data_IF_977035454480
#
_entry.id   IF_977035454480
#
_cell.length_a   1.000
_cell.length_b   1.000
_cell.length_c   1.000
_cell.angle_alpha   90.00
_cell.angle_beta   90.00
_cell.angle_gamma   90.00
#
_symmetry.space_group_name_H-M   'P 1'
#
loop_
_entity.id
_entity.type
_entity.pdbx_description
1 polymer ?
#
# COMPACT_ATOMS: atom_id res chain seq x y z
N UNK A 1 17.37 -4.33 -1.23
CA UNK A 1 15.91 -4.12 -0.66
C UNK A 1 15.15 -2.77 -0.89
N UNK A 2 15.91 -1.73 -1.16
CA UNK A 2 15.26 -0.33 -1.88
C UNK A 2 14.65 -0.32 -3.56
N UNK A 3 14.97 -1.26 -4.17
CA UNK A 3 14.93 -1.41 -5.67
C UNK A 3 13.25 -2.51 -5.09
N UNK A 4 13.36 -3.47 -4.24
CA UNK A 4 12.07 -4.08 -4.24
C UNK A 4 11.40 -3.23 -3.86
N UNK A 5 11.11 -2.57 -2.78
CA UNK A 5 10.20 -1.33 -1.92
C UNK A 5 9.60 -1.22 -2.98
N UNK A 6 10.38 -0.07 -4.17
CA UNK A 6 10.43 0.41 -5.19
C UNK A 6 9.29 0.16 -5.95
N UNK A 7 9.58 -1.26 -6.31
CA UNK A 7 8.55 -2.23 -7.59
C UNK A 7 7.36 -2.48 -6.22
N UNK A 8 7.90 -3.15 -5.13
CA UNK A 8 6.24 -3.07 -4.69
C UNK A 8 5.03 -1.83 -4.37
N UNK A 9 5.74 -0.76 -4.45
CA UNK A 9 4.78 0.32 -3.87
C UNK A 9 4.87 0.50 -5.50
N UNK A 10 4.98 0.63 -6.94
CA UNK A 10 4.55 0.65 -7.81
C UNK A 10 3.29 -0.42 -8.01
N UNK A 11 3.57 -1.19 -7.68
CA UNK A 11 2.38 -2.49 -7.65
C UNK A 11 1.03 -2.11 -6.82
N UNK A 12 1.49 -1.23 -5.79
CA UNK A 12 0.08 -1.46 -4.69
C UNK A 12 -0.66 0.10 -5.35
N UNK A 13 0.30 1.04 -5.68
CA UNK A 13 -0.39 1.97 -6.36
C UNK A 13 -1.33 1.59 -7.57
N UNK A 14 -0.43 0.85 -8.46
CA UNK A 14 -1.86 0.35 -9.50
C UNK A 14 -2.65 -0.11 -9.02
N UNK A 15 -2.62 -1.00 -8.02
CA UNK A 15 -3.71 -1.70 -7.41
C UNK A 15 -4.80 -0.72 -7.20
N UNK A 16 -4.35 0.39 -5.87
CA UNK A 16 -4.83 1.50 -5.60
C UNK A 16 -6.00 2.43 -6.79
N UNK A 17 -5.35 2.40 -7.62
CA UNK A 17 -5.86 3.34 -9.14
C UNK A 17 -7.19 2.42 -9.42
N UNK A 18 -6.86 0.86 -9.47
CA UNK A 18 -7.65 0.14 -10.20
C UNK A 18 -8.73 0.16 -9.24
N UNK A 19 -8.89 -0.13 -7.93
CA UNK A 19 -9.75 -0.84 -7.05
C UNK A 19 -10.15 0.50 -6.13
N UNK A 20 -9.22 1.58 -5.76
CA UNK A 20 -9.76 2.68 -5.12
C UNK A 20 -9.27 2.19 -3.42
N UNK A 21 -9.99 3.11 -2.43
CA UNK A 21 -9.74 2.49 -1.34
C UNK A 21 -9.88 1.22 -1.13
N UNK A 22 -8.96 0.77 -0.32
CA UNK A 22 -8.44 -0.55 0.22
C UNK A 22 -8.28 -0.98 1.29
N UNK A 23 -8.53 -1.89 2.42
CA UNK A 23 -7.85 -2.34 3.60
C UNK A 23 -6.50 -2.57 3.29
N UNK A 24 -5.74 -2.50 4.22
CA UNK A 24 -4.47 -3.16 4.45
C UNK A 24 -4.52 -4.38 4.42
N UNK A 25 -5.59 -5.12 5.10
CA UNK A 25 -5.24 -6.41 5.32
C UNK A 25 -5.80 -6.87 3.45
N UNK A 26 -6.87 -6.63 2.74
CA UNK A 26 -6.65 -6.74 1.15
C UNK A 26 -5.56 -6.79 0.52
N UNK A 27 -5.04 -5.37 0.62
CA UNK A 27 -3.52 -5.18 -0.45
C UNK A 27 -2.70 -6.49 0.05
N UNK A 28 -2.30 -6.88 1.66
CA UNK A 28 -1.54 -8.10 1.99
C UNK A 28 -1.95 -8.89 1.10
N UNK A 29 -3.28 -9.35 1.36
CA UNK A 29 -3.55 -10.74 0.21
C UNK A 29 -3.44 -10.77 -1.20
N UNK A 30 -4.01 -9.34 -1.36
CA UNK A 30 -3.78 -9.37 -3.03
C UNK A 30 -2.77 -9.12 -3.73
N UNK A 31 -1.65 -8.55 -3.19
CA UNK A 31 0.17 -8.22 -3.62
C UNK A 31 0.85 -9.44 -3.16
N UNK A 32 1.41 -9.65 -4.33
CA UNK A 32 1.85 -11.30 -4.61
C UNK A 32 3.39 -10.71 -4.03
N UNK A 33 3.05 -10.38 -2.71
CA UNK A 33 4.67 -10.87 -2.34
C UNK A 33 4.81 -10.84 -0.85
N UNK A 34 6.06 -10.78 0.28
CA UNK A 34 5.50 -10.75 1.70
C UNK A 34 5.11 -9.94 2.63
N UNK A 35 4.46 -9.92 3.27
CA UNK A 35 3.45 -8.61 4.15
C UNK A 35 4.80 -7.80 4.63
N UNK A 36 5.80 -7.93 5.14
CA UNK A 36 6.91 -7.31 5.45
C UNK A 36 7.21 -5.78 4.24
N UNK A 37 7.43 -6.63 3.20
CA UNK A 37 7.57 -5.90 2.02
C UNK A 37 6.28 -4.90 1.57
N UNK A 38 4.88 -5.03 1.46
CA UNK A 38 3.94 -4.40 1.85
C UNK A 38 3.82 -3.51 2.98
N UNK A 39 4.23 -3.75 3.78
CA UNK A 39 4.14 -2.66 4.75
C UNK A 39 5.10 -1.48 4.59
N UNK A 40 6.64 -2.26 4.35
CA UNK A 40 7.54 -1.33 3.53
C UNK A 40 6.89 -0.15 2.50
N UNK A 41 6.69 -0.60 1.36
CA UNK A 41 6.48 -0.22 0.34
C UNK A 41 5.18 1.09 1.07
N UNK A 42 4.02 0.59 1.43
CA UNK A 42 3.18 1.64 1.98
C UNK A 42 3.28 2.32 2.77
N UNK A 43 4.15 2.35 3.67
CA UNK A 43 4.80 3.56 4.55
C UNK A 43 5.49 4.15 3.29
N UNK A 44 6.37 3.69 2.43
CA UNK A 44 6.99 4.79 2.00
C UNK A 44 6.06 5.37 1.01
N UNK A 45 5.06 4.89 0.25
CA UNK A 45 4.14 5.77 -0.39
C UNK A 45 3.48 6.53 0.48
N UNK A 46 3.35 6.52 1.57
CA UNK A 46 2.81 7.55 2.46
C UNK A 46 4.17 8.95 2.63
N UNK A 47 4.74 8.53 3.06
CA UNK A 47 6.28 9.77 3.22
C UNK A 47 6.41 10.45 1.95
N UNK A 48 6.01 9.37 0.97
CA UNK A 48 6.13 10.73 -0.37
C UNK A 48 5.20 11.03 -0.90
N UNK A 49 3.84 11.03 0.26
CA UNK A 49 2.41 11.55 -0.27
C UNK A 49 2.10 11.35 -1.48
N UNK A 50 2.25 10.14 -1.24
CA UNK A 50 1.30 9.50 -2.74
C UNK A 50 0.30 8.75 -2.22
N UNK A 51 0.04 8.10 -0.95
CA UNK A 51 -1.38 7.24 -0.30
C UNK A 51 -1.32 7.61 0.68
N UNK A 52 -2.63 7.76 1.24
CA UNK A 52 -3.15 8.26 2.64
C UNK A 52 -3.41 6.92 3.29
N UNK A 53 -3.05 6.63 4.55
CA UNK A 53 -3.21 5.44 5.38
C UNK A 53 -3.52 6.18 6.91
N UNK A 54 -5.18 5.44 6.65
CA UNK A 54 -5.94 5.85 8.10
C UNK A 54 -6.81 4.50 8.87
N UNK A 55 -6.57 4.82 10.10
CA UNK A 55 -6.66 3.51 11.57
C UNK A 55 -8.35 3.48 10.95
N UNK A 56 -8.34 2.51 11.00
CA UNK A 56 -10.18 1.98 10.83
C UNK A 56 -10.37 0.85 11.74
N UNK A 57 -11.26 0.45 12.88
CA UNK A 57 -11.19 -0.47 13.88
C UNK A 57 -10.04 -1.26 13.88
N UNK A 58 -9.78 -2.53 13.60
CA UNK A 58 -8.38 -3.63 13.64
C UNK A 58 -7.46 -3.74 12.71
N UNK A 59 -7.71 -2.53 11.84
CA UNK A 59 -7.46 -2.27 10.25
C UNK A 59 -7.24 -1.00 9.76
N UNK A 60 -7.13 -0.73 8.54
CA UNK A 60 -6.50 0.24 7.92
C UNK A 60 -7.00 0.57 6.50
N UNK A 61 -6.96 1.29 6.45
CA UNK A 61 -7.68 2.19 5.08
C UNK A 61 -6.90 2.91 4.46
N UNK A 62 -6.09 2.25 3.16
CA UNK A 62 -5.13 3.06 2.00
C UNK A 62 -6.14 3.42 1.29
N UNK A 63 -5.84 4.69 0.44
CA UNK A 63 -6.02 5.13 -0.71
C UNK A 63 -5.15 6.09 -1.44
N UNK A 64 -4.97 6.35 -2.58
CA UNK A 64 -4.13 7.43 -3.67
C UNK A 64 -4.62 9.09 -2.80
N UNK A 65 -3.62 9.45 -2.75
CA UNK A 65 -3.79 11.15 -2.53
C UNK A 65 -3.64 11.51 -3.95
N UNK A 66 -5.08 12.55 -4.57
CA UNK A 66 -5.19 12.49 -5.56
C UNK A 66 -5.47 14.20 -5.45
#
# INVERSE_FOLDING_TARGET
>A
MITEIGITAGDIWHYLDEHGKSSLSQIVREIDTEKERVLMAIGWLAREGHAIVEKSGYDYQVYLRR
#
